data_IF_474565319286
#
_entry.id   IF_474565319286
#
_cell.length_a   1.000
_cell.length_b   1.000
_cell.length_c   1.000
_cell.angle_alpha   90.00
_cell.angle_beta   90.00
_cell.angle_gamma   90.00
#
_symmetry.space_group_name_H-M   'P 1'
#
loop_
_entity.id
_entity.type
_entity.pdbx_description
1 polymer ?
#
# COMPACT_ATOMS: atom_id res chain seq x y z
N UNK A 1 -36.23 -45.75 -30.39
CA UNK A 1 -35.18 -46.17 -29.90
C UNK A 1 -34.06 -44.85 -29.63
N UNK A 2 -34.10 -44.65 -28.82
CA UNK A 2 -33.17 -43.28 -28.49
C UNK A 2 -32.34 -43.28 -27.86
N UNK A 3 -31.19 -43.81 -28.41
CA UNK A 3 -29.55 -44.01 -27.59
C UNK A 3 -29.07 -42.63 -27.18
N UNK A 4 -29.14 -42.34 -25.86
CA UNK A 4 -28.49 -40.91 -25.55
C UNK A 4 -26.94 -40.73 -25.33
N UNK A 5 -26.36 -39.93 -26.25
CA UNK A 5 -24.80 -39.52 -26.83
C UNK A 5 -24.34 -39.62 -25.51
N UNK A 6 -23.23 -39.95 -25.61
CA UNK A 6 -21.91 -39.79 -24.21
C UNK A 6 -21.81 -38.54 -23.78
N UNK A 7 -21.71 -38.11 -22.81
CA UNK A 7 -21.38 -36.63 -22.27
C UNK A 7 -19.69 -36.59 -22.53
N UNK A 8 -20.07 -35.60 -23.63
CA UNK A 8 -18.68 -35.09 -23.79
C UNK A 8 -18.02 -34.39 -22.43
N UNK A 9 -16.91 -34.82 -22.05
CA UNK A 9 -16.29 -34.34 -21.24
C UNK A 9 -15.35 -33.19 -21.87
N UNK A 10 -16.11 -32.00 -21.45
CA UNK A 10 -15.37 -30.77 -21.29
C UNK A 10 -13.81 -30.85 -20.61
N UNK A 11 -12.79 -31.09 -21.28
CA UNK A 11 -11.26 -31.27 -20.59
C UNK A 11 -10.83 -29.78 -20.91
N UNK A 12 -11.42 -28.81 -19.76
CA UNK A 12 -10.35 -27.89 -19.41
C UNK A 12 -9.27 -27.42 -19.28
N UNK A 13 -8.33 -28.33 -19.65
CA UNK A 13 -7.00 -28.66 -19.86
C UNK A 13 -6.23 -28.09 -20.60
N UNK A 14 -6.55 -27.66 -22.02
CA UNK A 14 -5.82 -27.08 -23.21
C UNK A 14 -5.83 -25.98 -23.35
N UNK A 15 -5.92 -24.68 -22.65
CA UNK A 15 -5.85 -23.21 -22.91
C UNK A 15 -4.32 -22.81 -22.93
N UNK A 16 -3.62 -22.66 -23.96
CA UNK A 16 -2.63 -21.71 -23.87
C UNK A 16 -2.18 -21.23 -22.85
N UNK A 17 -0.92 -20.96 -22.04
CA UNK A 17 -0.77 -20.10 -20.90
C UNK A 17 -1.24 -18.62 -21.04
N UNK A 18 -1.05 -17.78 -22.74
CA UNK A 18 -0.82 -16.58 -22.99
C UNK A 18 -2.21 -16.41 -23.10
N UNK A 19 -3.40 -17.57 -23.46
CA UNK A 19 -5.08 -17.00 -23.45
C UNK A 19 -5.44 -16.56 -22.01
N UNK A 20 -4.64 -17.94 -21.09
CA UNK A 20 -4.91 -17.29 -19.21
C UNK A 20 -4.43 -15.99 -19.13
N UNK A 21 -3.26 -16.12 -19.39
CA UNK A 21 -2.85 -14.48 -19.15
C UNK A 21 -3.45 -13.14 -19.70
N UNK A 22 -3.98 -13.36 -20.96
CA UNK A 22 -5.08 -12.74 -21.61
C UNK A 22 -6.52 -12.30 -20.71
N UNK A 23 -6.91 -13.55 -20.79
CA UNK A 23 -8.04 -13.38 -19.69
C UNK A 23 -7.97 -12.88 -17.79
N UNK A 24 -6.59 -13.55 -17.61
CA UNK A 24 -6.50 -12.63 -16.53
C UNK A 24 -6.21 -11.15 -16.09
N UNK A 25 -5.64 -10.36 -17.72
CA UNK A 25 -5.54 -9.22 -18.21
C UNK A 25 -7.05 -8.90 -18.33
N UNK A 26 -8.00 -9.38 -18.90
CA UNK A 26 -8.78 -8.72 -19.12
C UNK A 26 -9.95 -8.59 -17.85
N UNK A 27 -9.46 -9.66 -16.58
CA UNK A 27 -10.55 -9.65 -15.63
C UNK A 27 -10.05 -8.33 -15.05
N UNK A 28 -8.65 -8.28 -14.77
CA UNK A 28 -7.60 -6.91 -13.66
C UNK A 28 -8.03 -5.65 -14.53
N UNK A 29 -8.53 -5.96 -15.88
CA UNK A 29 -8.64 -4.62 -16.08
C UNK A 29 -9.87 -4.30 -16.05
N UNK A 30 -11.65 -5.07 -15.92
CA UNK A 30 -12.71 -5.15 -15.57
C UNK A 30 -12.55 -4.45 -13.91
N UNK A 31 -12.11 -5.40 -13.49
CA UNK A 31 -11.72 -4.62 -11.76
C UNK A 31 -11.28 -3.52 -11.77
N UNK A 32 -10.44 -3.10 -12.20
CA UNK A 32 -9.25 -2.02 -12.33
C UNK A 32 -10.65 -0.96 -12.96
N UNK A 33 -11.04 -0.88 -14.00
CA UNK A 33 -11.96 -0.55 -14.51
C UNK A 33 -13.35 0.04 -13.57
N UNK A 34 -14.07 -1.16 -13.12
CA UNK A 34 -15.11 -0.91 -11.80
C UNK A 34 -14.19 -0.23 -10.88
N UNK A 35 -13.39 -0.22 -9.98
CA UNK A 35 -12.73 0.33 -9.22
C UNK A 35 -12.58 1.73 -9.85
N UNK A 36 -12.22 1.99 -10.55
CA UNK A 36 -12.11 3.70 -11.10
C UNK A 36 -13.42 4.26 -11.39
N UNK A 37 -13.94 3.43 -11.50
CA UNK A 37 -15.59 3.79 -12.27
C UNK A 37 -16.13 4.62 -10.51
N UNK A 38 -15.88 3.17 -9.57
CA UNK A 38 -15.93 3.47 -8.36
C UNK A 38 -15.51 5.17 -7.93
N UNK A 39 -14.37 4.89 -8.16
CA UNK A 39 -13.66 5.93 -7.46
C UNK A 39 -14.25 7.36 -8.09
N UNK A 40 -14.67 7.29 -9.76
CA UNK A 40 -15.18 8.73 -9.97
C UNK A 40 -16.51 9.18 -9.50
N UNK A 41 -17.43 7.98 -9.21
CA UNK A 41 -18.42 8.53 -7.77
C UNK A 41 -18.25 8.71 -6.96
N UNK A 42 -17.48 8.21 -6.41
CA UNK A 42 -16.95 8.85 -5.23
C UNK A 42 -15.84 9.72 -4.21
N UNK A 43 -16.12 11.15 -5.12
CA UNK A 43 -15.22 12.00 -4.58
C UNK A 43 -14.62 12.18 -3.05
N UNK A 44 -16.12 12.01 -2.82
CA UNK A 44 -16.09 12.69 -1.32
C UNK A 44 -15.04 11.20 -0.57
N UNK A 45 -14.52 10.30 -1.02
CA UNK A 45 -13.98 9.37 -0.03
C UNK A 45 -12.70 9.94 -0.41
N UNK A 46 -12.23 10.25 -1.56
CA UNK A 46 -10.10 10.65 -2.07
C UNK A 46 -10.47 11.86 -1.37
N UNK A 47 -11.48 12.50 -1.22
CA UNK A 47 -11.41 14.28 -0.55
C UNK A 47 -11.58 13.89 1.48
N UNK A 48 -11.92 13.18 1.69
CA UNK A 48 -11.89 12.89 2.59
C UNK A 48 -10.26 11.89 3.15
N UNK A 49 -9.71 11.35 2.75
CA UNK A 49 -8.33 10.24 2.51
C UNK A 49 -7.73 11.47 2.64
N UNK A 50 -7.44 12.71 1.43
CA UNK A 50 -6.32 13.88 1.60
C UNK A 50 -6.72 14.68 2.90
N UNK A 51 -8.16 15.09 3.77
CA UNK A 51 -8.07 15.92 4.71
C UNK A 51 -6.79 15.77 5.69
N UNK A 52 -7.34 14.43 6.32
CA UNK A 52 -5.82 14.54 7.35
C UNK A 52 -4.45 14.55 6.60
N UNK A 53 -3.93 13.93 5.80
CA UNK A 53 -2.32 13.99 5.57
C UNK A 53 -2.50 15.63 5.54
N UNK A 54 -3.09 16.42 4.66
CA UNK A 54 -3.22 17.56 4.45
C UNK A 54 -3.01 18.80 5.65
N UNK A 55 -4.00 18.38 6.38
CA UNK A 55 -4.28 19.22 7.35
C UNK A 55 -2.93 19.04 8.53
N UNK A 56 -2.28 17.73 8.74
CA UNK A 56 -1.56 17.34 9.28
C UNK A 56 -0.04 18.13 8.90
N UNK A 57 -0.07 18.12 7.22
CA UNK A 57 0.80 18.90 6.42
C UNK A 57 0.75 19.95 6.53
N UNK A 58 0.20 21.19 7.06
CA UNK A 58 -0.59 22.22 7.02
C UNK A 58 0.04 22.76 8.25
N UNK A 59 -0.28 21.92 9.30
CA UNK A 59 0.00 21.99 10.77
C UNK A 59 1.52 21.92 11.13
N UNK A 60 1.66 21.18 10.93
CA UNK A 60 3.18 20.44 10.96
C UNK A 60 4.02 21.97 10.14
N UNK A 61 3.99 22.10 9.19
CA UNK A 61 4.80 23.02 8.07
C UNK A 61 4.39 24.44 9.11
N UNK A 62 3.23 25.50 9.24
CA UNK A 62 2.89 26.08 9.41
C UNK A 62 3.21 26.52 11.28
N UNK A 63 2.70 25.63 12.01
CA UNK A 63 2.86 25.34 13.21
C UNK A 63 3.99 24.83 14.10
N UNK A 64 4.34 24.06 13.32
CA UNK A 64 5.92 23.43 13.78
C UNK A 64 7.27 24.13 13.18
N UNK A 65 7.06 24.27 11.82
CA UNK A 65 8.16 24.42 10.72
C UNK A 65 8.90 25.90 11.21
N UNK A 66 8.41 26.63 11.97
CA UNK A 66 8.98 27.89 12.57
C UNK A 66 10.05 27.42 13.93
N UNK A 67 9.55 26.65 13.84
CA UNK A 67 11.05 26.02 15.17
C UNK A 67 11.44 24.45 15.09
N UNK A 68 11.03 24.23 14.36
CA UNK A 68 11.48 22.66 14.06
C UNK A 68 12.67 22.83 12.83
N UNK A 69 13.89 22.30 12.73
CA UNK A 69 15.36 22.19 12.12
C UNK A 69 15.58 21.03 11.64
N UNK A 70 15.45 20.45 10.62
CA UNK A 70 15.46 18.98 10.34
C UNK A 70 17.27 18.46 10.62
N UNK A 71 17.60 17.61 11.03
CA UNK A 71 18.99 17.33 11.35
C UNK A 71 20.02 17.46 9.95
N UNK A 72 20.82 18.09 9.47
CA UNK A 72 21.34 18.08 8.23
C UNK A 72 21.43 19.36 7.70
N UNK A 73 20.30 20.45 8.19
CA UNK A 73 20.62 21.53 7.52
C UNK A 73 18.98 21.33 6.07
N UNK A 74 18.26 22.69 6.34
CA UNK A 74 17.27 22.27 5.02
C UNK A 74 16.06 22.93 6.03
N UNK A 75 14.76 22.82 4.87
CA UNK A 75 13.37 23.00 5.34
C UNK A 75 12.58 21.82 6.37
N UNK A 76 12.08 22.20 7.17
CA UNK A 76 11.05 21.02 7.79
C UNK A 76 10.25 20.73 6.65
N UNK A 77 9.44 21.11 5.90
CA UNK A 77 9.00 20.67 4.42
C UNK A 77 9.46 19.87 3.29
N UNK A 78 10.81 19.65 3.24
CA UNK A 78 11.64 19.09 3.03
C UNK A 78 11.62 17.71 3.33
N UNK A 79 11.48 17.51 4.88
CA UNK A 79 11.64 16.36 5.62
C UNK A 79 9.98 16.18 5.93
N UNK A 80 9.24 16.86 6.05
CA UNK A 80 7.79 16.18 6.08
C UNK A 80 6.70 15.65 4.87
N UNK A 81 6.84 16.33 3.90
CA UNK A 81 5.91 15.80 2.76
C UNK A 81 6.46 14.23 2.14
N UNK A 82 7.75 14.16 1.81
CA UNK A 82 8.00 12.62 1.75
C UNK A 82 7.59 11.40 2.94
N UNK A 83 7.68 11.99 3.93
CA UNK A 83 6.96 11.22 5.04
C UNK A 83 5.49 10.66 5.32
N UNK A 84 4.55 12.28 4.49
CA UNK A 84 3.02 12.24 4.51
C UNK A 84 2.83 11.55 2.99
N UNK A 85 3.92 11.29 2.04
CA UNK A 85 3.28 10.22 0.70
C UNK A 85 3.81 8.93 0.92
N UNK A 86 4.73 8.71 2.04
CA UNK A 86 5.16 7.23 2.54
C UNK A 86 4.34 7.03 3.29
N UNK A 87 3.31 7.55 4.10
CA UNK A 87 2.27 7.17 5.54
C UNK A 87 1.10 6.83 4.38
N UNK A 88 0.76 7.87 3.27
CA UNK A 88 -0.10 7.36 2.96
C UNK A 88 -0.38 6.13 1.86
N UNK A 89 0.80 5.60 1.63
CA UNK A 89 1.55 4.65 0.57
C UNK A 89 1.35 2.94 2.01
N UNK A 90 1.56 3.01 3.02
CA UNK A 90 1.68 2.28 4.52
C UNK A 90 0.14 1.99 4.73
N UNK A 91 -0.38 3.27 5.15
CA UNK A 91 -1.61 3.23 5.27
C UNK A 91 -2.59 2.82 4.55
N UNK A 92 -2.43 2.42 3.12
CA UNK A 92 -3.23 1.32 2.50
C UNK A 92 -3.67 0.45 3.00
N UNK A 93 -2.26 -0.63 3.89
CA UNK A 93 -3.28 -2.04 4.82
C UNK A 93 -4.64 -1.72 5.02
N UNK A 94 -4.91 -0.69 5.68
CA UNK A 94 -5.82 -0.62 6.11
C UNK A 94 -7.56 -0.25 5.49
N UNK A 95 -7.21 0.14 4.37
CA UNK A 95 -7.99 0.41 3.36
C UNK A 95 -8.23 -1.03 2.34
N UNK A 96 -7.51 -1.88 2.42
CA UNK A 96 -7.34 -3.18 1.78
C UNK A 96 -7.78 -3.83 2.28
N UNK A 97 -7.93 -3.83 3.75
CA UNK A 97 -8.16 -5.31 4.52
C UNK A 97 -9.61 -4.81 4.39
N UNK A 98 -10.32 -3.33 4.54
CA UNK A 98 -11.23 -3.24 4.83
C UNK A 98 -12.45 -3.33 3.66
N UNK A 99 -12.23 -3.14 2.21
CA UNK A 99 -12.45 -3.47 1.00
C UNK A 99 -12.60 -5.23 0.78
N UNK A 100 -11.43 -6.09 1.12
CA UNK A 100 -11.97 -7.53 1.00
C UNK A 100 -12.35 -7.85 2.33
N UNK A 101 -12.79 -7.31 3.42
CA UNK A 101 -13.82 -7.96 4.85
C UNK A 101 -14.90 -7.42 4.35
N UNK A 102 -15.82 -6.43 3.16
CA UNK A 102 -16.39 -6.07 2.89
C UNK A 102 -16.94 -6.75 1.89
N UNK A 103 -16.40 -6.96 1.10
CA UNK A 103 -16.27 -7.97 -0.15
C UNK A 103 -16.65 -9.57 0.22
N UNK A 104 -15.93 -10.15 1.36
CA UNK A 104 -16.56 -11.51 2.44
C UNK A 104 -17.49 -11.29 2.49
N UNK A 105 -18.25 -9.96 3.31
CA UNK A 105 -19.69 -10.03 4.06
C UNK A 105 -20.85 -10.18 3.08
N UNK A 106 -20.28 -9.16 1.60
CA UNK A 106 -21.56 -9.54 0.89
C UNK A 106 -21.16 -10.92 -0.04
N UNK A 107 -20.79 -11.49 0.72
CA UNK A 107 -20.58 -13.24 -0.42
C UNK A 107 -20.37 -12.83 -2.08
N UNK A 108 -19.47 -11.55 -1.87
CA UNK A 108 -18.80 -11.48 -2.99
C UNK A 108 -17.72 -12.63 -3.77
N UNK A 109 -16.99 -12.65 -2.47
CA UNK A 109 -16.21 -13.75 -2.85
C UNK A 109 -16.96 -15.47 -2.97
N UNK A 110 -17.83 -15.61 -2.76
CA UNK A 110 -19.23 -17.02 -2.89
C UNK A 110 -19.19 -16.70 -4.66
N UNK A 111 -19.68 -15.81 -4.61
CA UNK A 111 -20.05 -15.17 -6.37
C UNK A 111 -18.51 -15.43 -7.42
N UNK A 112 -17.65 -15.65 -7.03
CA UNK A 112 -16.00 -15.35 -7.74
C UNK A 112 -15.86 -16.60 -7.65
N UNK A 113 -16.13 -17.63 -6.72
CA UNK A 113 -16.05 -19.04 -6.68
C UNK A 113 -17.14 -19.95 -7.77
N UNK A 114 -18.27 -19.40 -7.98
CA UNK A 114 -18.98 -19.80 -8.94
C UNK A 114 -18.93 -19.19 -10.44
N UNK A 115 -18.08 -18.01 -10.75
CA UNK A 115 -17.38 -18.30 -12.08
C UNK A 115 -16.41 -18.37 -12.34
N UNK A 116 -16.04 -19.25 -13.79
CA UNK A 116 -14.77 -19.38 -14.55
C UNK A 116 -13.67 -18.29 -14.51
N UNK A 117 -13.53 -17.89 -13.09
CA UNK A 117 -12.19 -17.11 -12.84
C UNK A 117 -11.05 -17.08 -12.34
N UNK A 118 -9.90 -16.53 -12.63
CA UNK A 118 -8.66 -16.86 -12.39
C UNK A 118 -8.41 -16.44 -10.96
N UNK A 119 -8.34 -17.71 -10.37
CA UNK A 119 -7.97 -17.71 -8.23
C UNK A 119 -7.22 -16.68 -8.28
N UNK A 120 -5.96 -16.07 -9.49
CA UNK A 120 -4.78 -15.25 -8.71
C UNK A 120 -4.89 -13.88 -9.60
N UNK A 121 -5.83 -13.78 -10.49
CA UNK A 121 -6.57 -12.70 -11.31
C UNK A 121 -7.38 -11.58 -10.29
N UNK A 122 -8.05 -12.13 -9.40
CA UNK A 122 -8.94 -11.02 -8.24
C UNK A 122 -7.95 -10.36 -7.17
N UNK A 123 -7.08 -11.10 -6.76
CA UNK A 123 -6.48 -10.31 -6.09
C UNK A 123 -5.11 -9.42 -6.39
N UNK A 124 -4.50 -9.63 -7.87
CA UNK A 124 -4.22 -8.68 -8.54
C UNK A 124 -4.76 -7.92 -9.09
N UNK A 125 -5.93 -8.11 -9.85
CA UNK A 125 -6.77 -7.17 -10.21
C UNK A 125 -7.24 -5.93 -9.25
N UNK A 126 -7.20 -6.37 -7.89
CA UNK A 126 -7.74 -5.71 -7.02
C UNK A 126 -6.68 -4.84 -6.39
N UNK A 127 -5.48 -5.07 -6.07
CA UNK A 127 -3.85 -4.71 -6.10
C UNK A 127 -3.77 -3.75 -6.83
N UNK A 128 -4.09 -3.89 -8.07
CA UNK A 128 -3.53 -3.40 -9.47
C UNK A 128 -4.64 -1.89 -9.47
N UNK A 129 -6.25 -2.41 -8.78
CA UNK A 129 -6.86 -1.08 -8.71
C UNK A 129 -6.39 -0.03 -7.76
N UNK A 130 -6.03 -0.49 -6.59
CA UNK A 130 -5.99 0.57 -5.90
C UNK A 130 -4.42 0.95 -5.62
N UNK A 131 -3.29 0.63 -6.31
CA UNK A 131 -1.97 0.95 -7.02
C UNK A 131 -3.06 2.26 -8.01
N UNK A 132 -3.58 2.06 -8.48
CA UNK A 132 -4.22 2.92 -9.74
C UNK A 132 -4.61 4.01 -8.96
N UNK A 133 -6.09 3.89 -8.11
CA UNK A 133 -6.75 5.03 -7.15
C UNK A 133 -5.58 5.73 -6.10
N UNK A 134 -4.15 5.02 -6.09
CA UNK A 134 -3.48 5.63 -4.88
C UNK A 134 -3.02 6.90 -5.93
N UNK A 135 -2.08 6.21 -7.18
CA UNK A 135 -1.90 7.20 -8.03
C UNK A 135 -2.26 8.82 -7.94
N UNK A 136 -3.70 8.77 -8.20
CA UNK A 136 -4.16 10.17 -7.33
C UNK A 136 -4.31 10.48 -7.09
N UNK A 137 -4.35 10.09 -5.43
CA UNK A 137 -3.88 10.89 -4.17
C UNK A 137 -2.73 11.20 -3.77
N UNK A 138 -1.70 10.27 -4.34
CA UNK A 138 0.03 10.73 -4.21
C UNK A 138 0.34 11.97 -5.24
N UNK A 139 -0.27 12.25 -6.36
CA UNK A 139 -0.18 13.13 -7.22
C UNK A 139 -0.65 14.29 -6.48
N UNK A 140 -1.99 14.49 -6.21
CA UNK A 140 -2.84 15.16 -5.44
C UNK A 140 -2.04 15.81 -4.09
N UNK A 141 -1.20 15.09 -3.10
CA UNK A 141 -0.68 15.51 -2.38
C UNK A 141 0.39 15.66 -2.54
N UNK A 142 1.33 15.17 -3.50
CA UNK A 142 2.84 15.86 -4.29
C UNK A 142 2.56 17.21 -4.78
N UNK A 143 1.50 17.31 -5.43
CA UNK A 143 1.38 19.22 -5.98
C UNK A 143 0.77 19.75 -4.90
N UNK A 144 0.35 19.44 -3.65
CA UNK A 144 0.02 19.83 -2.25
C UNK A 144 1.57 20.28 -1.60
N UNK A 145 1.92 19.29 -1.57
CA UNK A 145 3.44 19.76 -1.12
C UNK A 145 4.43 20.78 -2.22
N UNK A 146 4.80 20.65 -3.34
CA UNK A 146 5.13 21.36 -4.08
C UNK A 146 4.95 22.67 -4.14
N UNK A 147 3.21 23.51 -3.69
CA UNK A 147 2.53 24.73 -3.09
C UNK A 147 3.07 24.96 -1.82
N UNK A 148 3.29 24.36 -0.99
CA UNK A 148 4.11 24.62 0.38
C UNK A 148 5.33 24.63 -0.09
N UNK A 149 5.62 24.68 -0.81
CA UNK A 149 7.73 24.73 -1.00
C UNK A 149 8.46 23.89 -1.11
N UNK A 150 7.86 22.52 -1.48
CA UNK A 150 8.50 21.25 -1.31
C UNK A 150 9.11 21.55 -2.71
N UNK A 151 10.47 20.78 -2.29
CA UNK A 151 11.43 20.64 -3.86
C UNK A 151 12.50 19.17 -4.47
N UNK A 152 11.41 18.77 -4.85
CA UNK A 152 12.10 17.29 -4.83
C UNK A 152 12.48 17.10 -6.49
N UNK A 153 13.74 16.49 -6.43
CA UNK A 153 14.76 16.15 -7.54
C UNK A 153 14.65 15.21 -7.90
N UNK A 154 14.03 13.95 -7.19
CA UNK A 154 13.96 12.55 -8.30
C UNK A 154 12.74 12.33 -8.25
N UNK A 155 11.45 13.40 -8.41
CA UNK A 155 10.06 12.58 -8.38
C UNK A 155 10.22 11.41 -9.04
N UNK A 156 10.28 10.88 -10.58
CA UNK A 156 9.64 9.29 -10.81
C UNK A 156 10.24 8.71 -10.08
N UNK A 157 11.21 8.40 -9.68
CA UNK A 157 11.76 7.15 -8.87
C UNK A 157 11.49 7.04 -7.44
N UNK A 158 10.90 8.51 -6.67
CA UNK A 158 10.32 8.68 -5.35
C UNK A 158 8.95 8.04 -5.79
N UNK A 159 8.15 8.21 -6.45
CA UNK A 159 6.66 8.00 -6.69
C UNK A 159 6.29 6.42 -7.47
N UNK A 160 7.73 5.87 -8.36
CA UNK A 160 7.67 4.10 -7.99
C UNK A 160 7.87 3.68 -7.07
N UNK A 161 8.95 4.02 -6.12
CA UNK A 161 9.08 3.28 -5.04
C UNK A 161 7.74 3.47 -3.99
N UNK A 162 6.87 4.65 -3.79
CA UNK A 162 5.76 4.21 -3.47
C UNK A 162 4.43 3.41 -3.90
N UNK A 163 4.59 3.91 -5.32
CA UNK A 163 3.65 2.77 -5.68
C UNK A 163 4.50 1.20 -5.33
N UNK A 164 5.10 0.63 -5.73
CA UNK A 164 5.71 -0.49 -5.10
C UNK A 164 5.31 -0.86 -3.70
N UNK A 165 5.63 0.07 -2.56
CA UNK A 165 5.62 0.26 -1.23
C UNK A 165 3.90 0.11 -1.23
N UNK A 166 3.27 0.72 -1.90
CA UNK A 166 1.71 0.57 -1.44
C UNK A 166 1.49 -0.51 -2.29
N UNK A 167 1.81 -1.20 -3.48
CA UNK A 167 1.74 -2.96 -4.11
C UNK A 167 1.97 -3.79 -2.68
N UNK A 168 2.82 -3.78 -2.22
CA UNK A 168 3.29 -4.76 -1.38
C UNK A 168 2.45 -4.56 -0.07
N UNK A 169 2.34 -3.49 0.43
CA UNK A 169 1.37 -3.39 1.54
C UNK A 169 -0.05 -4.04 1.43
N UNK A 170 -0.37 -3.79 0.12
CA UNK A 170 -2.14 -4.38 -0.47
C UNK A 170 -1.87 -5.51 -0.13
N UNK A 171 -1.29 -6.73 -0.59
CA UNK A 171 -1.09 -7.73 -0.25
C UNK A 171 -1.30 -8.05 1.32
N UNK A 172 -0.52 -7.84 2.06
CA UNK A 172 -0.71 -7.81 3.60
C UNK A 172 -2.06 -7.21 3.89
N UNK A 173 -2.76 -6.05 3.28
CA UNK A 173 -3.98 -5.79 3.76
C UNK A 173 -5.06 -6.64 3.47
N UNK A 174 -5.12 -7.34 2.22
CA UNK A 174 -6.17 -8.39 1.11
C UNK A 174 -5.91 -9.22 2.03
N UNK A 175 -4.67 -9.99 2.56
CA UNK A 175 -4.55 -11.38 3.55
C UNK A 175 -5.53 -11.05 4.68
N UNK A 176 -5.15 -10.03 5.30
CA UNK A 176 -5.83 -9.53 7.08
C UNK A 176 -7.49 -9.52 6.27
N UNK A 177 -7.38 -8.65 5.78
CA UNK A 177 -9.14 -9.01 5.24
C UNK A 177 -9.82 -10.38 5.03
N UNK A 178 -8.83 -10.96 4.44
CA UNK A 178 -9.53 -12.45 4.61
C UNK A 178 -9.65 -13.21 5.75
N UNK A 179 -8.45 -13.45 6.94
CA UNK A 179 -8.24 -13.61 7.86
C UNK A 179 -9.49 -12.82 8.72
N UNK A 180 -9.21 -12.12 8.66
CA UNK A 180 -10.65 -11.55 9.75
C UNK A 180 -12.21 -11.98 9.62
N UNK A 181 -12.39 -11.78 10.93
CA UNK A 181 -13.97 -12.51 11.07
C UNK A 181 -14.85 -11.40 10.44
N UNK A 182 -15.00 -10.23 10.76
CA UNK A 182 -16.00 -9.57 10.24
C UNK A 182 -14.87 -7.76 10.13
N UNK A 183 -15.69 -7.29 9.19
CA UNK A 183 -15.44 -5.86 8.76
C UNK A 183 -14.96 -5.28 10.02
N UNK A 184 -15.66 -4.86 10.65
CA UNK A 184 -15.45 -4.13 12.30
C UNK A 184 -14.04 -5.04 12.69
N UNK A 185 -13.75 -6.45 12.66
CA UNK A 185 -12.26 -6.46 13.19
C UNK A 185 -11.15 -5.79 12.23
N UNK A 186 -11.55 -5.31 10.94
CA UNK A 186 -10.04 -4.29 10.13
C UNK A 186 -9.99 -3.04 10.88
N UNK A 187 -11.28 -2.80 11.64
CA UNK A 187 -10.81 -1.28 12.04
C UNK A 187 -9.67 -1.60 13.23
N UNK A 188 -9.11 -2.19 14.19
CA UNK A 188 -7.98 -2.92 14.67
C UNK A 188 -6.87 -2.97 13.91
N UNK A 189 -6.70 -2.88 12.77
CA UNK A 189 -5.59 -3.03 11.86
C UNK A 189 -5.36 -1.73 11.73
N UNK A 190 -6.41 -0.17 11.40
CA UNK A 190 -6.13 1.20 11.38
C UNK A 190 -5.61 1.18 12.89
N UNK A 191 -6.11 1.27 13.88
CA UNK A 191 -5.57 1.16 15.22
C UNK A 191 -4.21 0.91 15.12
N UNK A 192 -3.99 -0.42 14.96
CA UNK A 192 -2.42 -0.42 15.48
C UNK A 192 -1.49 -0.22 14.23
N UNK A 193 -1.55 0.28 13.07
CA UNK A 193 -0.95 1.18 12.47
C UNK A 193 -0.39 2.33 13.15
N UNK A 194 -1.62 2.51 13.85
CA UNK A 194 -1.18 4.28 14.25
C UNK A 194 0.54 4.29 15.02
N UNK A 195 -0.11 3.15 15.98
CA UNK A 195 1.68 3.25 17.08
C UNK A 195 2.79 3.01 16.38
N UNK A 196 2.21 1.48 15.02
CA UNK A 196 3.84 1.16 14.26
C UNK A 196 4.54 2.30 13.51
N UNK A 197 3.46 3.78 13.28
CA UNK A 197 3.75 4.93 12.45
C UNK A 197 4.29 5.84 13.00
N UNK A 198 3.82 5.99 14.65
CA UNK A 198 4.65 7.08 15.29
C UNK A 198 5.99 6.58 16.06
N UNK A 199 6.35 5.52 16.14
CA UNK A 199 7.90 4.96 16.71
C UNK A 199 8.81 5.16 15.41
N UNK A 200 7.99 5.11 14.06
CA UNK A 200 8.82 5.26 12.51
C UNK A 200 9.48 7.31 13.07
N UNK A 201 10.35 7.34 11.95
CA UNK A 201 11.12 8.55 11.97
C UNK A 201 9.95 9.30 10.47
N UNK A 202 8.69 9.53 10.27
CA UNK A 202 7.93 10.19 9.60
C UNK A 202 7.71 11.15 10.38
N UNK A 203 7.79 11.93 11.50
CA UNK A 203 7.48 12.85 12.39
C UNK A 203 8.48 13.55 12.24
N UNK A 204 10.06 12.80 13.10
CA UNK A 204 10.86 13.12 14.32
C UNK A 204 12.13 12.33 13.98
N UNK A 205 12.90 12.63 13.85
CA UNK A 205 14.45 11.97 13.61
C UNK A 205 14.36 11.19 14.74
N UNK A 206 15.31 9.80 14.17
CA UNK A 206 15.09 8.81 15.28
C UNK A 206 16.33 8.88 16.14
N UNK A 207 17.46 9.50 16.13
CA UNK A 207 18.75 10.29 16.89
C UNK A 207 18.07 10.71 18.41
N UNK A 208 16.73 11.43 18.45
CA UNK A 208 16.26 11.44 20.07
C UNK A 208 15.62 10.62 20.61
N UNK A 209 15.49 9.28 20.19
CA UNK A 209 14.85 8.52 21.00
C UNK A 209 15.86 7.41 21.74
N UNK A 210 14.99 6.78 23.17
CA UNK A 210 16.22 5.78 23.56
C UNK A 210 16.61 4.79 22.83
N UNK A 211 17.57 4.13 23.41
CA UNK A 211 18.36 3.03 22.64
C UNK A 211 17.55 2.02 22.07
N UNK A 212 16.35 1.50 22.92
CA UNK A 212 15.69 0.73 22.71
C UNK A 212 14.52 1.10 21.95
N UNK A 213 13.61 2.05 22.36
CA UNK A 213 12.81 2.64 21.26
C UNK A 213 13.72 2.52 19.58
N UNK A 214 14.84 3.16 19.59
CA UNK A 214 15.80 3.63 18.65
C UNK A 214 15.56 2.43 17.60
N UNK A 215 15.70 1.10 18.45
CA UNK A 215 16.47 -0.26 17.92
C UNK A 215 15.28 -0.54 17.22
N UNK A 216 14.02 -0.60 17.99
CA UNK A 216 12.41 -0.75 16.57
C UNK A 216 12.18 0.00 15.90
N UNK A 217 12.54 1.27 15.87
CA UNK A 217 12.57 2.62 15.01
C UNK A 217 13.30 2.02 13.85
N UNK A 218 14.55 1.87 14.04
CA UNK A 218 15.41 1.84 12.88
C UNK A 218 15.37 0.19 11.79
N UNK A 219 14.72 -0.82 12.97
CA UNK A 219 14.01 -1.61 11.85
C UNK A 219 12.97 -1.83 11.63
N UNK A 220 12.15 -0.96 11.80
CA UNK A 220 10.90 -0.84 11.24
C UNK A 220 10.63 -0.51 10.25
N UNK A 221 10.03 -1.64 8.62
CA UNK A 221 9.86 -1.41 7.41
C UNK A 221 9.43 0.05 7.23
N UNK A 222 7.99 0.68 7.59
CA UNK A 222 7.93 2.23 7.45
C UNK A 222 9.04 3.03 7.58
N UNK A 223 9.86 2.90 8.55
CA UNK A 223 11.31 3.92 8.55
C UNK A 223 12.28 3.34 7.59
N UNK A 224 12.16 2.68 7.01
CA UNK A 224 13.06 2.33 5.66
C UNK A 224 12.49 2.88 4.29
N UNK A 225 11.27 2.91 4.56
CA UNK A 225 10.48 3.61 2.95
C UNK A 225 10.39 4.90 3.43
N UNK A 226 10.61 5.29 4.28
CA UNK A 226 10.39 7.02 4.45
C UNK A 226 11.66 7.46 4.12
N UNK A 227 12.68 6.88 4.89
CA UNK A 227 14.13 7.33 4.30
C UNK A 227 14.80 7.15 3.32
N UNK A 228 14.32 5.59 2.43
CA UNK A 228 14.48 5.58 1.11
C UNK A 228 13.91 6.72 0.25
N UNK A 229 12.35 6.96 0.17
CA UNK A 229 11.61 8.33 -0.16
C UNK A 229 11.88 9.65 -0.07
N UNK A 230 12.66 10.19 0.99
CA UNK A 230 13.42 11.13 1.16
C UNK A 230 14.60 11.28 0.19
N UNK A 231 15.76 10.30 0.61
CA UNK A 231 16.82 10.17 0.01
C UNK A 231 16.76 9.99 -1.67
N UNK A 232 15.29 9.31 -2.26
CA UNK A 232 15.07 9.42 -3.54
C UNK A 232 14.70 10.60 -4.67
N UNK A 233 13.71 11.29 -3.03
CA UNK A 233 13.43 12.57 -3.48
C UNK A 233 14.49 13.99 -3.35
N UNK A 234 15.49 13.41 -2.69
CA UNK A 234 16.82 14.24 -2.73
C UNK A 234 16.82 15.63 -1.48
N UNK A 235 16.12 14.98 -0.59
CA UNK A 235 15.91 15.45 0.52
C UNK A 235 16.83 15.25 1.54
N UNK A 236 16.91 16.04 2.75
CA UNK A 236 17.98 15.58 3.64
C UNK A 236 17.49 14.33 4.70
N UNK A 237 18.06 13.31 4.51
CA UNK A 237 18.19 11.37 5.08
C UNK A 237 19.48 11.53 6.38
N UNK A 238 18.98 12.04 7.69
CA UNK A 238 19.77 11.77 8.67
C UNK A 238 20.79 10.18 9.07
N UNK A 239 21.07 10.17 8.51
CA UNK A 239 22.05 8.91 9.17
C UNK A 239 23.15 8.71 9.94
N UNK A 240 22.92 8.79 11.06
CA UNK A 240 23.80 8.38 12.25
C UNK A 240 24.99 7.29 12.23
N UNK A 241 25.99 7.86 12.72
CA UNK A 241 27.23 6.89 12.02
C UNK A 241 27.29 5.54 12.61
N UNK A 242 26.29 5.63 13.88
CA UNK A 242 26.07 4.31 14.24
C UNK A 242 24.38 3.42 13.85
N UNK A 243 24.36 3.62 12.22
CA UNK A 243 23.00 3.56 12.08
C UNK A 243 22.79 2.07 11.75
N UNK A 244 21.75 1.81 12.06
CA UNK A 244 21.14 0.29 11.46
C UNK A 244 21.63 0.14 10.02
N UNK A 245 21.56 -1.19 9.15
CA UNK A 245 21.73 -1.60 8.27
C UNK A 245 20.36 -0.80 7.47
N UNK A 246 18.96 -1.15 8.09
CA UNK A 246 17.79 -0.66 7.13
C UNK A 246 18.08 1.20 6.63
N UNK A 247 18.61 1.77 7.73
CA UNK A 247 18.79 3.20 7.85
C UNK A 247 19.74 3.59 6.67
N UNK A 248 21.00 2.77 6.88
CA UNK A 248 22.13 3.25 6.14
C UNK A 248 21.70 2.81 4.83
N UNK A 249 20.66 1.85 4.16
CA UNK A 249 20.49 1.34 3.06
C UNK A 249 19.27 1.49 2.88
N UNK A 250 18.58 2.84 2.50
CA UNK A 250 16.96 2.41 2.60
C UNK A 250 16.77 1.99 2.21
N UNK A 251 17.15 2.45 0.13
CA UNK A 251 16.50 2.18 -1.14
C UNK A 251 16.14 0.62 -1.00
N UNK A 252 17.59 0.09 -0.40
CA UNK A 252 17.96 -1.40 -0.74
C UNK A 252 16.74 -2.20 0.19
N UNK A 253 17.06 -2.10 1.68
CA UNK A 253 15.81 -2.05 2.65
C UNK A 253 14.34 -1.69 2.05
N UNK A 254 13.89 -0.84 1.76
CA UNK A 254 12.65 -0.77 1.26
C UNK A 254 12.39 -2.07 0.27
N UNK A 255 13.17 -1.83 -0.86
CA UNK A 255 13.07 -2.91 -1.57
C UNK A 255 12.70 -4.44 -1.09
N UNK A 256 13.72 -4.66 -0.66
CA UNK A 256 13.89 -6.13 0.70
C UNK A 256 12.78 -6.63 1.33
N UNK A 257 11.99 -5.34 1.62
CA UNK A 257 10.78 -5.51 2.55
C UNK A 257 9.66 -5.34 1.69
N UNK A 258 9.34 -5.48 0.20
CA UNK A 258 8.58 -5.06 -0.22
C UNK A 258 8.71 -6.73 -1.26
N UNK A 259 9.88 -7.15 -1.38
CA UNK A 259 10.29 -8.72 -1.63
C UNK A 259 9.55 -9.54 -0.93
N UNK A 260 9.96 -9.30 0.56
CA UNK A 260 8.94 -10.34 1.79
C UNK A 260 7.88 -9.81 2.06
N UNK A 261 7.14 -8.76 1.70
CA UNK A 261 5.41 -8.92 1.57
C UNK A 261 5.47 -9.88 0.54
N UNK A 262 5.68 -9.67 -0.64
CA UNK A 262 5.20 -9.98 -1.77
C UNK A 262 5.36 -11.50 -1.65
N UNK A 263 6.59 -12.11 -1.12
CA UNK A 263 6.87 -13.46 -1.79
C UNK A 263 5.79 -14.27 -0.49
N UNK A 264 6.12 -13.68 0.97
CA UNK A 264 4.97 -14.07 2.11
C UNK A 264 3.68 -13.75 1.84
N UNK A 265 3.26 -12.71 1.39
CA UNK A 265 1.43 -12.81 1.78
C UNK A 265 0.92 -12.85 0.04
N UNK A 266 1.61 -12.63 -0.94
CA UNK A 266 1.25 -13.24 -2.28
C UNK A 266 0.66 -14.67 -1.99
N UNK A 267 1.48 -15.55 -1.51
CA UNK A 267 0.66 -16.91 -1.69
C UNK A 267 0.08 -17.32 -0.56
N UNK A 268 0.38 -16.35 -0.15
CA UNK A 268 -1.19 -16.76 2.00
C UNK A 268 -2.02 -16.30 1.10
N UNK A 269 -2.37 -14.94 0.49
CA UNK A 269 -4.01 -14.25 0.25
C UNK A 269 -4.16 -15.26 -1.10
N UNK A 270 -3.76 -15.94 -1.73
CA UNK A 270 -3.68 -16.54 -2.81
C UNK A 270 -4.63 -18.14 -2.40
N UNK A 271 -4.02 -18.45 -1.31
CA UNK A 271 -4.28 -19.79 -0.76
C UNK A 271 -5.28 -19.67 0.68
N UNK A 272 -5.61 -18.72 1.45
CA UNK A 272 -6.98 -18.00 1.97
C UNK A 272 -7.88 -17.71 0.98
N UNK A 273 -8.13 -17.40 -0.40
CA UNK A 273 -8.85 -17.24 -1.43
C UNK A 273 -9.33 -18.47 -1.52
N UNK A 274 -8.57 -19.63 -1.58
CA UNK A 274 -8.36 -21.11 -2.36
C UNK A 274 -9.34 -21.87 -1.48
N UNK A 275 -8.83 -21.68 -0.16
CA UNK A 275 -9.70 -22.66 1.10
C UNK A 275 -10.96 -22.48 0.82
N UNK A 276 -11.94 -23.82 1.14
CA UNK A 276 -13.32 -24.10 1.13
C UNK A 276 -13.67 -23.42 2.70
N UNK A 277 -15.16 -22.85 2.43
CA UNK A 277 -15.45 -22.46 3.85
C UNK A 277 -15.87 -24.01 4.45
N UNK A 278 -15.69 -23.93 5.37
CA UNK A 278 -16.68 -25.45 6.32
C UNK A 278 -17.82 -24.39 6.78
#
# INVERSE_FOLDING_TARGET
>A
MNTPLPPTAWTTSDEPPLSRLRWAAGDAATVARRYLIHLRSAPERAAMALVIPLLFTLLFVYVLGSNMRPPGGGSYVDFLVPGMLAQMAVFGIAASAAVVAEDKERGVTDRFHSLPMSRTGVPVGQSLAECLGGVITLVVMAGCGLLVGWRPTGVVAGLALLLLVRYAFSWLGMWIGLVMPSRSATDFVGMLMFPLTMISNIFVPTEGLPAGLRLVADWNPVSAVVSAVRELFGNPVAVPADAAWPIAHPVVATLGWCLLLLVVFGPLTVAAFRAPKH
#
